data_IF_849973812619
#
_entry.id   IF_849973812619
#
_cell.length_a   1.000
_cell.length_b   1.000
_cell.length_c   1.000
_cell.angle_alpha   90.00
_cell.angle_beta   90.00
_cell.angle_gamma   90.00
#
_symmetry.space_group_name_H-M   'P 1'
#
loop_
_entity.id
_entity.type
_entity.pdbx_description
1 polymer ?
#
# COMPACT_ATOMS: atom_id res chain seq x y z
N UNK A 1 -5.38 -3.88 11.76
CA UNK A 1 -4.53 -5.09 11.28
C UNK A 1 -3.09 -4.62 12.04
N UNK A 2 -2.36 -6.35 12.27
CA UNK A 2 -1.04 -6.03 12.69
C UNK A 2 -0.21 -7.14 12.59
N UNK A 3 1.22 -6.78 12.20
CA UNK A 3 2.27 -7.94 11.81
C UNK A 3 3.07 -7.99 13.07
N UNK A 4 3.58 -9.13 13.47
CA UNK A 4 4.00 -9.85 14.61
C UNK A 4 5.22 -10.79 14.41
N UNK A 5 6.31 -9.90 14.37
CA UNK A 5 7.77 -10.71 13.70
C UNK A 5 7.67 -11.48 12.40
N UNK A 6 6.94 -10.85 11.76
CA UNK A 6 6.78 -11.06 10.27
C UNK A 6 8.47 -11.60 9.19
N UNK A 7 8.44 -13.14 9.16
CA UNK A 7 9.53 -13.32 8.32
C UNK A 7 9.30 -14.04 6.94
N UNK A 8 9.56 -13.07 5.84
CA UNK A 8 9.48 -13.71 4.53
C UNK A 8 10.58 -14.40 3.58
N UNK A 9 10.25 -15.42 3.04
CA UNK A 9 11.45 -15.79 2.54
C UNK A 9 10.43 -16.99 1.41
N UNK A 10 11.48 -17.00 -0.15
CA UNK A 10 10.29 -17.85 -0.94
C UNK A 10 11.11 -19.54 -0.87
N UNK A 11 11.62 -20.07 -0.19
CA UNK A 11 11.52 -21.30 -0.32
C UNK A 11 12.51 -21.78 1.25
N UNK A 12 12.42 -22.76 1.57
CA UNK A 12 13.15 -22.99 2.96
C UNK A 12 14.50 -23.06 3.33
N UNK A 13 15.16 -22.69 1.89
CA UNK A 13 16.77 -22.58 1.78
C UNK A 13 16.80 -21.34 1.03
N UNK A 14 16.44 -20.50 0.85
CA UNK A 14 16.30 -19.11 0.18
C UNK A 14 16.67 -18.08 1.42
N UNK A 15 17.35 -17.08 0.94
CA UNK A 15 17.53 -15.78 1.88
C UNK A 15 16.29 -15.03 2.61
N UNK A 16 16.62 -14.83 3.72
CA UNK A 16 15.15 -13.95 3.92
C UNK A 16 15.12 -12.47 3.31
N UNK A 17 13.70 -12.44 2.54
CA UNK A 17 13.25 -11.15 2.23
C UNK A 17 12.94 -10.33 3.08
N UNK A 18 12.68 -10.14 4.25
CA UNK A 18 11.78 -9.56 5.26
C UNK A 18 12.34 -10.52 6.54
N UNK A 19 12.83 -10.05 7.54
CA UNK A 19 12.59 -10.78 9.14
C UNK A 19 12.54 -9.77 9.94
N UNK A 20 11.34 -10.61 10.79
CA UNK A 20 11.14 -9.72 12.55
C UNK A 20 10.60 -8.43 12.14
N UNK A 21 9.26 -8.35 11.33
CA UNK A 21 9.09 -7.34 10.40
C UNK A 21 7.58 -7.34 11.71
N UNK A 22 7.60 -6.08 12.63
CA UNK A 22 6.58 -5.73 13.35
C UNK A 22 5.78 -4.65 13.16
N UNK A 23 4.67 -4.32 12.69
CA UNK A 23 3.97 -3.12 11.78
C UNK A 23 2.44 -2.97 12.43
N UNK A 24 2.12 -1.86 12.43
CA UNK A 24 0.37 -1.56 12.68
C UNK A 24 -0.26 -1.48 11.56
N UNK A 25 -1.08 -1.01 11.43
CA UNK A 25 -1.74 -0.81 10.15
C UNK A 25 -3.38 -0.08 10.47
N UNK A 26 -3.46 0.72 11.15
CA UNK A 26 -4.40 1.51 11.72
C UNK A 26 -5.92 1.31 10.62
N UNK A 27 -7.08 1.41 10.86
CA UNK A 27 -8.26 1.42 10.36
C UNK A 27 -8.23 3.09 9.78
N UNK A 28 -8.66 3.27 8.68
CA UNK A 28 -8.35 4.55 7.81
C UNK A 28 -7.34 4.91 7.72
N UNK A 29 -6.28 4.52 7.98
CA UNK A 29 -4.73 4.86 7.68
C UNK A 29 -4.43 5.07 5.90
N UNK A 30 -4.04 5.88 5.37
CA UNK A 30 -2.72 6.38 4.32
C UNK A 30 -1.69 5.26 4.74
N UNK A 31 -1.07 4.42 4.16
CA UNK A 31 -0.14 3.82 4.31
C UNK A 31 1.55 4.38 3.07
N UNK A 32 2.24 4.83 3.08
CA UNK A 32 3.64 4.33 2.03
C UNK A 32 4.22 3.90 2.63
N UNK A 33 4.38 2.62 1.66
CA UNK A 33 6.16 1.83 1.86
C UNK A 33 7.17 2.17 0.71
N UNK A 34 7.94 2.87 1.49
CA UNK A 34 9.29 3.05 1.01
C UNK A 34 10.27 2.50 1.14
N UNK A 35 11.38 2.33 0.28
CA UNK A 35 12.62 1.65 0.58
C UNK A 35 13.05 1.11 -1.03
N UNK A 36 14.78 0.81 -1.42
CA UNK A 36 15.19 0.05 -2.54
C UNK A 36 14.14 -0.45 -3.20
N UNK A 37 14.69 -0.86 -4.66
CA UNK A 37 14.52 -1.94 -4.89
C UNK A 37 15.00 -3.59 -4.53
N UNK A 38 14.10 -4.23 -4.43
CA UNK A 38 14.82 -5.47 -3.65
C UNK A 38 14.71 -5.57 -1.98
N UNK A 39 14.51 -4.60 -1.76
CA UNK A 39 14.30 -4.27 -0.23
C UNK A 39 12.90 -4.99 0.87
N UNK A 40 12.45 -5.61 -0.34
CA UNK A 40 11.24 -6.43 0.35
C UNK A 40 9.70 -5.75 -0.06
N UNK A 41 9.11 -4.76 -0.44
CA UNK A 41 8.44 -3.81 -0.33
C UNK A 41 6.95 -4.86 -1.08
N UNK A 42 7.19 -4.84 -2.23
CA UNK A 42 6.45 -5.76 -2.94
C UNK A 42 5.66 -7.47 -2.05
N UNK A 43 7.02 -7.82 -1.37
CA UNK A 43 7.14 -8.69 -0.01
C UNK A 43 5.50 -8.49 0.56
N UNK A 44 6.42 -7.07 1.15
CA UNK A 44 5.49 -7.10 2.79
C UNK A 44 3.85 -6.94 2.54
N UNK A 45 3.62 -5.98 1.14
CA UNK A 45 2.77 -5.64 0.12
C UNK A 45 1.77 -7.00 0.44
N UNK A 46 2.28 -8.36 -0.57
CA UNK A 46 1.65 -9.26 -0.50
C UNK A 46 1.32 -9.88 0.89
N UNK A 47 1.69 -9.51 1.84
CA UNK A 47 1.63 -10.47 2.80
C UNK A 47 0.37 -9.38 3.30
N UNK A 48 0.48 -7.96 3.74
CA UNK A 48 -1.02 -7.90 3.45
C UNK A 48 -2.00 -7.91 3.25
N UNK A 49 -2.02 -7.76 1.75
CA UNK A 49 -3.25 -8.87 0.84
C UNK A 49 -3.37 -9.77 0.94
N UNK A 50 -2.64 -10.77 1.46
CA UNK A 50 -2.94 -11.71 2.39
C UNK A 50 -2.84 -13.21 1.12
N UNK A 51 -2.26 -12.07 -0.22
CA UNK A 51 -1.48 -13.46 -1.24
C UNK A 51 -0.58 -14.26 -0.77
N UNK A 52 0.64 -13.70 0.11
CA UNK A 52 1.69 -14.29 0.58
C UNK A 52 1.33 -15.01 1.74
N UNK A 53 1.66 -16.22 2.13
CA UNK A 53 1.95 -16.30 3.91
C UNK A 53 3.23 -15.96 4.40
N UNK A 54 3.30 -15.65 5.63
CA UNK A 54 4.30 -15.19 6.07
C UNK A 54 5.18 -16.90 6.43
N UNK A 55 6.53 -16.81 6.37
CA UNK A 55 7.45 -17.93 6.78
C UNK A 55 7.33 -18.24 8.34
N UNK A 56 7.85 -16.43 8.67
CA UNK A 56 7.26 -17.11 10.86
C UNK A 56 6.58 -15.65 11.31
N UNK A 57 5.77 -15.42 12.12
CA UNK A 57 5.35 -14.86 12.72
C UNK A 57 4.07 -14.51 12.37
N UNK A 58 3.43 -14.05 12.16
CA UNK A 58 2.22 -13.99 12.41
C UNK A 58 1.29 -12.74 11.88
N UNK A 59 0.00 -12.43 11.21
CA UNK A 59 -0.67 -11.43 10.66
C UNK A 59 -1.71 -11.59 11.43
N UNK A 60 -2.43 -10.80 12.04
CA UNK A 60 -3.88 -10.87 12.96
C UNK A 60 -4.60 -9.05 12.78
N UNK A 61 -6.04 -9.03 12.90
CA UNK A 61 -6.93 -8.39 12.61
C UNK A 61 -6.59 -7.63 10.92
N UNK A 62 -6.76 -8.96 9.89
CA UNK A 62 -6.73 -8.43 8.29
C UNK A 62 -8.22 -8.07 7.95
N UNK A 63 -8.85 -7.22 7.51
CA UNK A 63 -9.83 -7.16 7.42
C UNK A 63 -10.71 -7.77 6.00
N UNK A 64 -11.85 -8.03 6.47
CA UNK A 64 -12.50 -9.19 4.90
C UNK A 64 -12.56 -8.99 3.77
N UNK A 65 -12.55 -7.68 3.33
CA UNK A 65 -12.82 -7.53 1.86
C UNK A 65 -11.16 -6.48 1.60
N UNK A 66 -10.32 -7.48 1.04
CA UNK A 66 -8.89 -6.91 0.74
C UNK A 66 -9.19 -6.71 -1.03
N UNK A 67 -8.53 -5.63 -1.56
CA UNK A 67 -8.34 -5.26 -2.84
C UNK A 67 -6.80 -5.34 -2.75
N UNK A 68 -6.43 -6.13 -4.15
CA UNK A 68 -4.62 -5.80 -4.43
C UNK A 68 -4.65 -5.45 -5.77
N UNK A 69 -3.85 -4.35 -6.00
CA UNK A 69 -3.25 -4.54 -7.25
C UNK A 69 -2.34 -4.34 -6.92
N UNK A 70 -0.75 -5.79 -7.96
CA UNK A 70 0.26 -5.66 -7.82
C UNK A 70 0.77 -5.20 -8.99
N UNK A 71 2.07 -4.53 -8.85
CA UNK A 71 2.75 -3.98 -10.13
C UNK A 71 2.95 -4.40 -11.81
N UNK A 72 2.79 -6.13 -11.64
CA UNK A 72 2.43 -6.26 -13.03
C UNK A 72 0.89 -7.37 -12.39
N UNK A 73 0.15 -6.86 -13.32
CA UNK A 73 -1.00 -7.53 -13.85
C UNK A 73 -0.63 -8.70 -14.05
N UNK A 74 -1.00 -10.03 -14.29
CA UNK A 74 -1.50 -11.60 -14.80
C UNK A 74 -1.63 -11.71 -16.16
N UNK A 75 -1.44 -11.13 -16.87
CA UNK A 75 -2.54 -10.74 -18.30
C UNK A 75 -2.09 -11.96 -19.56
N UNK A 76 -1.82 -12.56 -19.06
CA UNK A 76 -1.21 -14.25 -20.06
C UNK A 76 -2.51 -15.04 -19.96
N UNK A 77 -3.64 -14.64 -20.37
CA UNK A 77 -5.03 -15.06 -20.40
C UNK A 77 -5.51 -14.78 -21.72
N UNK A 78 -6.23 -16.01 -22.42
CA UNK A 78 -7.01 -15.80 -23.32
C UNK A 78 -8.58 -15.36 -23.17
N UNK A 79 -8.83 -15.19 -22.10
CA UNK A 79 -10.08 -14.47 -21.57
C UNK A 79 -9.96 -12.50 -21.88
N UNK A 80 -11.55 -12.27 -21.99
CA UNK A 80 -11.82 -11.20 -22.55
C UNK A 80 -11.78 -9.98 -21.08
N UNK A 81 -11.18 -8.76 -21.16
CA UNK A 81 -10.92 -8.19 -20.06
C UNK A 81 -12.00 -7.93 -19.20
N UNK A 82 -13.46 -7.81 -20.09
CA UNK A 82 -14.57 -7.56 -19.13
C UNK A 82 -15.33 -8.96 -18.90
N UNK A 83 -14.96 -10.35 -19.29
CA UNK A 83 -15.02 -11.37 -18.92
C UNK A 83 -14.54 -11.67 -17.17
N UNK A 84 -12.99 -11.31 -17.73
CA UNK A 84 -12.29 -11.74 -16.33
C UNK A 84 -13.13 -11.36 -14.96
N UNK A 85 -13.34 -9.87 -15.53
CA UNK A 85 -13.58 -8.68 -14.31
C UNK A 85 -14.85 -9.33 -13.56
N UNK A 86 -15.71 -9.28 -14.92
CA UNK A 86 -17.39 -10.27 -14.67
C UNK A 86 -17.12 -11.10 -13.30
N UNK A 87 -16.24 -12.06 -14.05
CA UNK A 87 -15.79 -13.52 -13.16
C UNK A 87 -15.46 -13.25 -11.74
N UNK A 88 -14.58 -12.25 -11.51
CA UNK A 88 -14.03 -11.80 -10.26
C UNK A 88 -15.08 -11.39 -9.52
N UNK A 89 -16.10 -10.34 -9.94
CA UNK A 89 -16.91 -9.26 -9.35
C UNK A 89 -18.11 -10.59 -9.05
N UNK A 90 -18.41 -12.06 -9.20
CA UNK A 90 -19.10 -12.79 -9.39
C UNK A 90 -18.51 -13.57 -7.89
N UNK A 91 -17.41 -13.94 -8.11
CA UNK A 91 -16.42 -14.58 -6.92
C UNK A 91 -16.23 -13.82 -5.71
N UNK A 92 -16.54 -12.39 -5.66
CA UNK A 92 -16.84 -11.82 -4.25
C UNK A 92 -18.44 -11.56 -3.68
N UNK A 93 -19.44 -12.46 -4.51
CA UNK A 93 -20.67 -12.80 -4.03
C UNK A 93 -21.40 -11.45 -4.82
N UNK A 94 -21.11 -11.01 -5.59
CA UNK A 94 -21.50 -9.42 -6.44
C UNK A 94 -22.79 -10.22 -7.39
N UNK A 95 -23.03 -11.20 -7.60
CA UNK A 95 -24.29 -11.67 -8.33
C UNK A 95 -24.47 -10.89 -9.60
N UNK A 96 -25.90 -10.36 -9.99
CA UNK A 96 -26.41 -9.87 -10.91
C UNK A 96 -25.63 -8.60 -10.76
N UNK A 97 -24.93 -7.96 -10.18
CA UNK A 97 -24.58 -6.71 -9.97
C UNK A 97 -23.57 -6.29 -10.22
N UNK A 98 -22.61 -7.88 -10.59
CA UNK A 98 -21.49 -7.68 -11.46
C UNK A 98 -21.24 -7.02 -12.42
N UNK A 99 -22.22 -7.05 -13.46
CA UNK A 99 -22.06 -6.35 -14.58
C UNK A 99 -22.15 -4.80 -14.43
N UNK A 100 -22.70 -3.86 -13.77
CA UNK A 100 -23.04 -2.60 -12.86
C UNK A 100 -21.41 -1.83 -12.40
N UNK A 101 -21.46 -3.10 -11.81
CA UNK A 101 -19.41 -2.49 -11.16
C UNK A 101 -18.49 -2.75 -12.02
N UNK A 102 -18.80 -3.25 -13.00
CA UNK A 102 -17.52 -3.89 -13.97
C UNK A 102 -17.98 -2.17 -14.79
N UNK A 103 -18.96 -1.93 -15.03
CA UNK A 103 -18.92 -1.03 -16.02
C UNK A 103 -18.55 0.37 -15.42
N UNK A 104 -19.07 0.97 -13.86
CA UNK A 104 -18.41 1.84 -13.28
C UNK A 104 -17.21 1.85 -12.94
N UNK A 105 -16.08 0.47 -12.79
CA UNK A 105 -14.35 0.80 -12.90
C UNK A 105 -14.22 0.78 -14.12
N UNK A 106 -14.67 0.56 -15.15
CA UNK A 106 -14.23 0.12 -16.23
C UNK A 106 -14.27 2.02 -17.04
N UNK A 107 -15.42 2.38 -16.72
CA UNK A 107 -15.58 3.92 -17.24
C UNK A 107 -14.48 4.71 -16.12
N UNK A 108 -14.43 4.40 -14.85
CA UNK A 108 -13.56 5.41 -14.42
C UNK A 108 -11.94 4.98 -14.55
N UNK A 109 -11.33 3.97 -14.88
CA UNK A 109 -10.25 3.48 -15.60
C UNK A 109 -10.03 3.95 -16.98
N UNK A 110 -10.83 4.38 -17.14
CA UNK A 110 -11.18 4.49 -19.58
C UNK A 110 -10.23 3.00 -19.87
N UNK A 111 -11.55 2.04 -19.30
CA UNK A 111 -10.92 0.51 -20.19
C UNK A 111 -12.20 0.08 -20.93
N UNK A 112 -13.52 0.98 -20.96
CA UNK A 112 -14.76 0.94 -21.81
C UNK A 112 -14.51 0.18 -23.32
N UNK A 113 -13.76 0.31 -23.89
CA UNK A 113 -13.42 -0.08 -25.27
C UNK A 113 -12.30 -1.34 -25.21
N UNK A 114 -11.75 -1.86 -23.90
CA UNK A 114 -11.25 -2.21 -24.10
C UNK A 114 -11.76 -3.89 -23.41
N UNK A 115 -12.86 -3.61 -23.15
CA UNK A 115 -13.28 -5.34 -22.28
C UNK A 115 -13.81 -6.15 -22.79
N UNK A 116 -13.52 -6.39 -24.28
CA UNK A 116 -13.74 -6.70 -25.48
C UNK A 116 -12.57 -7.16 -26.19
N UNK A 117 -11.06 -7.09 -25.48
CA UNK A 117 -10.03 -7.63 -26.08
C UNK A 117 -9.36 -8.38 -25.47
N UNK A 118 -8.87 -9.88 -24.87
CA UNK A 118 -8.05 -10.95 -24.72
C UNK A 118 -7.33 -10.01 -23.61
N UNK A 119 -7.43 -10.78 -22.49
CA UNK A 119 -6.24 -10.12 -21.74
C UNK A 119 -4.37 -10.27 -22.02
N UNK A 120 -4.51 -11.33 -22.88
CA UNK A 120 -3.10 -11.15 -23.75
C UNK A 120 -2.86 -10.47 -24.53
N UNK A 121 -3.84 -9.72 -24.79
CA UNK A 121 -3.58 -8.53 -26.03
C UNK A 121 -3.04 -7.12 -25.83
N UNK A 122 -3.63 -6.96 -24.40
CA UNK A 122 -3.91 -5.68 -23.69
C UNK A 122 -2.30 -5.52 -23.64
N UNK A 123 -1.96 -3.76 -23.57
CA UNK A 123 -0.65 -3.46 -23.40
C UNK A 123 -0.65 -3.15 -21.63
N UNK A 124 0.46 -3.23 -21.00
CA UNK A 124 0.73 -3.15 -19.86
C UNK A 124 0.44 -2.23 -19.31
N UNK A 125 0.10 -0.85 -20.13
CA UNK A 125 -0.80 0.01 -19.07
C UNK A 125 -2.29 -0.42 -19.05
N UNK A 126 -2.76 -1.27 -20.08
CA UNK A 126 -4.19 -1.36 -20.44
C UNK A 126 -4.18 -2.81 -18.98
N UNK A 127 -3.52 -3.92 -19.08
CA UNK A 127 -3.45 -4.54 -17.92
C UNK A 127 -3.04 -4.31 -17.10
N UNK A 128 -2.35 -2.93 -16.69
CA UNK A 128 -2.45 -2.79 -14.63
C UNK A 128 -4.10 -2.14 -14.39
N UNK A 129 -4.67 -1.12 -15.61
CA UNK A 129 -6.35 -1.04 -15.58
C UNK A 129 -6.94 -2.26 -15.03
N UNK A 130 -6.98 -3.41 -15.73
CA UNK A 130 -7.27 -3.92 -15.28
C UNK A 130 -7.14 -5.02 -13.73
N UNK A 131 -5.86 -4.66 -13.42
CA UNK A 131 -5.63 -5.02 -12.05
C UNK A 131 -6.47 -4.02 -11.10
N UNK A 132 -6.19 -3.03 -11.64
CA UNK A 132 -6.79 -2.11 -10.28
C UNK A 132 -8.27 -1.85 -10.26
N UNK A 133 -9.13 -2.12 -11.45
CA UNK A 133 -10.77 -2.49 -11.76
C UNK A 133 -11.13 -3.91 -10.45
N UNK A 134 -10.27 -5.06 -10.75
CA UNK A 134 -10.49 -5.96 -10.31
C UNK A 134 -10.27 -5.54 -8.47
N UNK A 135 -9.37 -4.80 -8.03
CA UNK A 135 -8.97 -4.45 -6.96
C UNK A 135 -9.75 -3.81 -6.21
N UNK A 136 -11.23 -3.25 -6.94
CA UNK A 136 -11.75 -2.24 -6.69
C UNK A 136 -13.64 -2.23 -7.16
N UNK A 137 -13.51 -4.17 -7.39
CA UNK A 137 -14.93 -4.73 -7.60
C UNK A 137 -16.00 -4.95 -6.34
N UNK A 138 -15.12 -5.03 -5.62
CA UNK A 138 -15.88 -5.02 -4.04
C UNK A 138 -15.44 -3.92 -3.14
N UNK A 139 -15.75 -3.08 -2.53
CA UNK A 139 -15.42 -1.93 -1.36
C UNK A 139 -14.65 -2.10 -1.09
N UNK A 140 -12.97 -2.21 -0.87
CA UNK A 140 -12.23 -2.71 0.27
C UNK A 140 -11.98 -2.17 1.54
N UNK A 141 -12.15 -2.61 2.79
CA UNK A 141 -11.52 -2.23 4.09
C UNK A 141 -10.47 -2.11 3.67
N UNK A 142 -9.59 -2.78 3.33
CA UNK A 142 -8.02 -2.58 2.85
C UNK A 142 -7.83 -2.63 0.92
N UNK A 143 -7.49 -1.60 1.01
CA UNK A 143 -6.42 -1.78 -0.97
C UNK A 143 -5.00 -1.53 -0.86
N UNK A 144 -4.57 -2.54 -1.29
CA UNK A 144 -3.26 -2.50 -1.60
C UNK A 144 -2.43 -2.54 -2.70
N UNK A 145 -1.84 -1.32 -2.82
CA UNK A 145 -1.42 -0.99 -3.75
C UNK A 145 0.44 -0.71 -4.25
N UNK A 146 0.52 -1.53 -5.72
CA UNK A 146 2.30 -1.90 -5.58
C UNK A 146 2.36 -0.99 -7.02
N UNK A 147 3.06 -0.30 -6.90
CA UNK A 147 3.52 0.89 -7.98
C UNK A 147 2.38 1.24 -8.81
N UNK A 148 1.01 1.48 -8.22
CA UNK A 148 -0.29 1.82 -8.88
C UNK A 148 -0.25 2.86 -9.89
N UNK A 149 0.40 3.76 -10.19
CA UNK A 149 0.57 4.11 -11.31
C UNK A 149 1.72 3.95 -12.58
N UNK A 150 2.47 2.97 -12.49
CA UNK A 150 3.72 2.56 -13.43
C UNK A 150 2.56 1.89 -14.70
N UNK A 151 2.65 2.63 -15.58
CA UNK A 151 2.29 2.15 -17.01
C UNK A 151 0.94 2.98 -17.17
N UNK A 152 0.30 3.78 -16.08
CA UNK A 152 -0.80 4.42 -16.41
C UNK A 152 -1.14 5.39 -17.59
N UNK A 153 -2.41 5.62 -18.14
CA UNK A 153 -1.86 6.98 -19.07
C UNK A 153 -2.85 8.05 -17.72
N UNK A 154 -2.60 9.44 -18.49
CA UNK A 154 -3.15 10.69 -17.50
C UNK A 154 -4.35 10.35 -16.93
N UNK A 155 -5.38 9.78 -17.74
CA UNK A 155 -6.85 9.83 -17.05
C UNK A 155 -6.79 8.79 -15.91
N UNK A 156 -6.28 7.50 -16.10
CA UNK A 156 -6.23 6.65 -14.99
C UNK A 156 -5.63 6.80 -14.20
N UNK A 157 -3.80 7.38 -13.73
CA UNK A 157 -3.34 8.22 -13.25
C UNK A 157 -3.76 9.33 -12.12
N UNK A 158 -4.51 10.10 -13.04
CA UNK A 158 -5.23 11.14 -12.44
C UNK A 158 -6.15 10.48 -11.09
N UNK A 159 -6.99 9.59 -11.29
CA UNK A 159 -7.98 8.87 -10.70
C UNK A 159 -7.68 8.33 -8.88
N UNK A 160 -6.79 7.88 -9.05
CA UNK A 160 -5.82 7.17 -8.39
C UNK A 160 -5.84 7.97 -6.68
N UNK A 161 -6.11 9.11 -6.98
CA UNK A 161 -5.64 9.89 -5.65
C UNK A 161 -7.40 10.05 -4.87
N UNK A 162 -8.18 9.96 -5.99
CA UNK A 162 -10.28 10.15 -5.92
C UNK A 162 -10.49 8.70 -5.29
N UNK A 163 -9.48 7.29 -5.73
CA UNK A 163 -9.73 6.02 -5.33
C UNK A 163 -8.93 6.35 -3.71
N UNK A 164 -8.00 6.46 -2.95
CA UNK A 164 -7.19 5.99 -1.79
C UNK A 164 -8.02 7.43 -1.42
N UNK A 165 -8.62 8.85 -1.68
CA UNK A 165 -9.56 9.21 -0.87
C UNK A 165 -10.68 8.86 -0.83
N UNK A 166 -11.74 7.77 -1.97
CA UNK A 166 -12.66 7.45 -1.09
C UNK A 166 -12.61 6.11 -0.37
N UNK A 167 -11.75 5.72 -0.49
CA UNK A 167 -10.89 4.54 0.64
C UNK A 167 -11.41 5.04 2.02
N UNK A 168 -10.64 5.86 2.43
CA UNK A 168 -10.30 6.21 3.54
C UNK A 168 -11.07 6.98 4.24
N UNK A 169 -12.17 8.17 3.21
CA UNK A 169 -13.17 8.70 3.65
C UNK A 169 -14.27 7.65 4.33
N UNK A 170 -14.34 6.30 3.74
CA UNK A 170 -15.32 5.21 4.40
C UNK A 170 -14.69 4.55 5.87
N UNK A 171 -13.71 5.22 6.28
CA UNK A 171 -12.66 4.74 7.22
C UNK A 171 -12.10 3.52 6.63
N UNK A 172 -11.92 2.70 5.44
CA UNK A 172 -10.87 2.15 4.91
C UNK A 172 -9.61 2.19 4.66
N UNK A 173 -8.89 1.21 5.15
CA UNK A 173 -7.41 1.35 5.12
C UNK A 173 -6.26 1.35 3.64
N UNK A 174 -5.55 2.33 3.16
CA UNK A 174 -4.96 1.94 1.71
C UNK A 174 -2.92 1.74 2.56
N UNK A 175 -2.48 1.00 1.28
CA UNK A 175 -1.20 0.50 1.48
C UNK A 175 -0.32 0.99 0.49
N UNK A 176 0.26 1.23 -0.17
CA UNK A 176 1.18 1.64 -1.50
C UNK A 176 2.72 1.43 -1.51
N UNK A 177 3.12 0.82 -2.02
CA UNK A 177 4.28 1.29 -2.43
C UNK A 177 4.58 2.11 -3.83
N UNK A 178 5.11 3.18 -3.83
CA UNK A 178 5.72 3.89 -4.87
C UNK A 178 7.34 4.25 -4.99
N UNK A 179 7.94 4.44 -6.08
CA UNK A 179 8.96 4.72 -6.08
C UNK A 179 9.26 5.98 -7.13
N UNK A 180 7.79 6.91 -7.46
CA UNK A 180 8.05 7.93 -8.34
C UNK A 180 7.58 9.23 -7.38
N UNK A 181 7.48 8.87 -5.77
CA UNK A 181 7.26 9.85 -4.85
C UNK A 181 5.44 10.44 -5.02
N UNK A 182 4.63 9.87 -6.15
CA UNK A 182 3.52 10.10 -5.92
C UNK A 182 2.63 10.18 -4.86
N UNK A 183 2.54 9.21 -4.10
CA UNK A 183 1.89 8.76 -3.00
C UNK A 183 2.41 10.08 -1.75
N UNK A 184 3.55 10.74 -1.97
CA UNK A 184 3.67 11.78 -1.49
C UNK A 184 2.80 12.75 -1.29
N UNK A 185 2.03 13.42 -2.51
CA UNK A 185 1.47 14.16 -2.98
C UNK A 185 -0.23 13.96 -2.04
N UNK A 186 -0.57 12.32 -1.49
CA UNK A 186 -1.76 11.94 -0.94
C UNK A 186 -1.61 12.53 0.39
N UNK A 187 -0.41 12.85 1.05
CA UNK A 187 -0.16 13.27 2.49
C UNK A 187 -0.38 11.79 3.18
N UNK A 188 0.45 10.63 3.16
CA UNK A 188 0.22 9.86 3.62
C UNK A 188 0.48 10.14 5.48
N UNK A 189 -0.54 9.10 6.31
CA UNK A 189 -0.50 9.12 7.86
C UNK A 189 0.63 8.82 8.29
N UNK A 190 1.37 7.71 7.83
CA UNK A 190 2.58 6.20 8.22
C UNK A 190 2.78 6.29 6.65
N UNK A 191 4.92 6.25 7.15
CA UNK A 191 5.54 5.71 6.35
C UNK A 191 6.11 4.37 7.14
N UNK A 192 6.07 3.49 6.26
CA UNK A 192 7.09 1.92 6.63
C UNK A 192 8.05 2.20 5.37
N UNK A 193 9.54 2.31 6.39
CA UNK A 193 10.56 1.84 5.18
C UNK A 193 11.42 0.73 5.17
N UNK A 194 11.45 0.11 4.32
CA UNK A 194 12.04 -0.96 3.96
C UNK A 194 13.43 -0.95 3.50
N UNK A 195 14.31 -1.67 4.61
CA UNK A 195 15.78 -1.85 4.13
C UNK A 195 16.31 -2.98 4.79
N UNK A 196 17.51 -3.84 4.11
CA UNK A 196 18.10 -4.74 3.94
C UNK A 196 17.44 -5.86 5.18
N UNK A 197 16.03 -6.34 4.41
CA UNK A 197 15.25 -7.22 4.77
C UNK A 197 13.89 -6.73 6.17
N UNK A 198 14.07 -5.90 6.72
CA UNK A 198 13.90 -5.40 7.70
C UNK A 198 12.34 -4.00 6.99
N UNK A 199 11.27 -3.86 8.00
CA UNK A 199 10.30 -3.01 7.88
C UNK A 199 10.13 -2.21 8.75
N UNK A 200 9.91 -0.76 9.16
CA UNK A 200 10.43 0.38 10.06
C UNK A 200 9.52 1.05 10.45
N UNK A 201 8.47 1.64 10.68
CA UNK A 201 7.73 2.65 10.56
C UNK A 201 8.94 3.77 10.64
N UNK A 202 8.85 4.49 9.77
CA UNK A 202 9.35 5.97 9.51
C UNK A 202 8.64 7.04 10.02
N UNK A 203 9.08 7.74 11.30
CA UNK A 203 8.28 9.23 10.70
C UNK A 203 7.69 9.84 10.19
N UNK A 204 6.79 9.90 10.26
CA UNK A 204 5.37 11.48 9.01
C UNK A 204 5.33 12.50 10.05
N UNK A 205 5.96 13.10 9.58
CA UNK A 205 5.20 14.73 9.11
C UNK A 205 3.59 14.36 9.77
N UNK A 206 3.34 14.82 11.21
CA UNK A 206 1.36 15.15 11.44
C UNK A 206 0.89 15.64 10.64
N UNK A 207 0.47 15.07 9.96
CA UNK A 207 -0.86 15.71 9.21
C UNK A 207 -1.79 17.24 10.17
N UNK A 208 -1.18 18.21 9.82
CA UNK A 208 -1.96 19.45 10.36
C UNK A 208 -3.52 19.15 9.88
N UNK A 209 -4.12 19.20 11.37
CA UNK A 209 -5.66 19.10 11.50
C UNK A 209 -6.02 20.92 10.88
N UNK A 210 -6.80 20.57 9.45
CA UNK A 210 -7.48 21.97 9.08
C UNK A 210 -7.38 23.19 9.62
N UNK A 211 -6.34 23.88 9.33
CA UNK A 211 -6.60 25.73 9.80
C UNK A 211 -6.24 26.04 10.78
N UNK A 212 -5.46 26.19 11.52
CA UNK A 212 -4.95 26.96 12.46
C UNK A 212 -2.73 26.63 12.49
N UNK A 213 -2.08 27.52 12.05
CA UNK A 213 -0.41 27.31 12.24
C UNK A 213 -0.32 27.10 13.92
N UNK A 214 -0.89 26.30 14.32
CA UNK A 214 0.14 26.21 15.89
C UNK A 214 1.32 25.21 15.57
N UNK A 215 2.64 25.40 16.40
CA UNK A 215 3.85 24.91 16.68
C UNK A 215 3.13 23.26 16.89
N UNK A 216 3.17 22.18 15.67
CA UNK A 216 3.09 21.15 16.61
C UNK A 216 4.48 20.50 17.13
N UNK A 217 4.06 20.40 18.26
CA UNK A 217 5.35 19.31 18.93
C UNK A 217 5.16 17.80 18.58
N UNK A 218 6.57 17.29 18.39
CA UNK A 218 7.03 15.79 18.25
C UNK A 218 7.33 15.59 19.13
N UNK A 219 7.39 14.71 20.06
CA UNK A 219 8.04 13.91 21.05
C UNK A 219 8.88 12.39 20.47
N UNK A 220 10.31 12.69 20.19
CA UNK A 220 10.96 11.40 19.77
C UNK A 220 11.70 10.89 20.83
N UNK A 221 11.58 9.48 21.08
CA UNK A 221 12.65 8.96 21.93
C UNK A 221 13.85 8.27 21.50
N UNK A 222 15.01 8.03 22.04
CA UNK A 222 15.70 7.64 21.58
C UNK A 222 16.64 7.10 22.27
N UNK A 223 16.94 5.79 22.55
CA UNK A 223 17.85 5.16 23.63
C UNK A 223 19.21 5.43 23.01
N UNK A 224 20.23 6.07 23.61
CA UNK A 224 21.46 6.43 24.22
C UNK A 224 21.86 5.64 24.56
N UNK A 225 23.33 5.05 24.20
CA UNK A 225 24.35 4.10 25.56
C UNK A 225 24.39 5.26 26.33
N UNK A 226 24.78 5.07 27.83
CA UNK A 226 24.90 6.18 28.94
C UNK A 226 26.20 7.12 28.78
N UNK A 227 27.21 6.19 28.30
CA UNK A 227 28.76 7.62 27.69
C UNK A 227 28.46 8.34 26.47
N UNK A 228 27.11 8.63 25.58
CA UNK A 228 26.96 9.08 24.56
C UNK A 228 26.37 10.01 24.96
N UNK A 229 25.50 9.94 26.09
CA UNK A 229 24.08 11.32 26.48
C UNK A 229 24.60 12.50 26.18
N UNK A 230 25.35 12.75 26.50
CA UNK A 230 25.60 14.38 26.99
C UNK A 230 25.92 15.22 25.42
N UNK A 231 26.72 13.71 24.85
CA UNK A 231 27.44 14.28 23.33
C UNK A 231 25.96 14.75 22.12
N UNK A 232 24.88 13.47 22.41
CA UNK A 232 23.41 13.49 21.55
C UNK A 232 22.92 14.83 22.32
N UNK A 233 22.45 14.84 23.26
CA UNK A 233 22.04 16.57 24.01
C UNK A 233 22.81 17.50 23.42
N UNK A 234 23.93 17.79 23.39
CA UNK A 234 24.49 18.89 22.65
C UNK A 234 24.47 19.40 21.36
N UNK A 235 24.39 17.92 20.77
CA UNK A 235 23.79 17.91 18.67
C UNK A 235 22.20 18.53 18.90
N UNK A 236 21.74 17.93 19.82
CA UNK A 236 19.85 17.97 19.46
C UNK A 236 19.88 19.80 19.90
N UNK A 237 20.53 20.14 21.28
CA UNK A 237 20.65 21.92 21.40
C UNK A 237 21.10 22.49 20.30
N UNK A 238 21.94 22.17 20.09
CA UNK A 238 22.95 23.20 18.46
C UNK A 238 21.85 23.30 17.58
N UNK A 239 20.79 22.32 17.16
CA UNK A 239 19.53 22.22 16.17
C UNK A 239 18.52 23.06 16.75
N UNK A 240 18.22 23.85 17.82
CA UNK A 240 17.27 23.94 18.54
C UNK A 240 16.13 23.22 19.09
N UNK A 241 16.36 22.25 19.60
CA UNK A 241 15.61 20.79 19.75
C UNK A 241 15.69 21.16 21.33
N UNK A 242 14.91 20.78 22.11
CA UNK A 242 14.79 20.13 23.75
C UNK A 242 14.44 19.29 24.54
N UNK A 243 15.31 18.52 24.26
CA UNK A 243 15.49 17.04 24.86
C UNK A 243 15.53 17.36 26.12
N UNK A 244 15.20 16.05 26.68
CA UNK A 244 15.16 15.13 28.16
C UNK A 244 15.02 14.26 28.27
N UNK A 245 15.87 13.82 29.41
CA UNK A 245 16.06 12.31 30.08
C UNK A 245 14.97 12.22 30.93
N UNK A 246 14.67 10.91 30.72
CA UNK A 246 13.96 10.20 32.09
C UNK A 246 15.10 9.18 32.39
#
# INVERSE_FOLDING_TARGET
MELSGVGVRYGRRSPWVLLDVTLALPAGALVEVTGRNGAGKSSLLRVLAGVLRPAAGSVSGRPRVVGWAPERFPSAQQALAGDYLRAMARARGLGDGAQLVVGREAERLGLGDLLGVPLAELSKGSAQKVGLAQALLAPPDLLVLDEPWSGLDAGARAAVPGIVKEITDRGGSVAVADHQQQVAELAPDLRWHAEDGRAVLAAVAARAPDGKAGETHSTVEVDVPTGQVDDVLGLLRGRGLEPRTR
#
